data_IF_685889614472
#
_entry.id   IF_685889614472
#
_cell.length_a   1.000
_cell.length_b   1.000
_cell.length_c   1.000
_cell.angle_alpha   90.00
_cell.angle_beta   90.00
_cell.angle_gamma   90.00
#
_symmetry.space_group_name_H-M   'P 1'
#
loop_
_entity.id
_entity.type
_entity.pdbx_description
1 polymer ?
#
# COMPACT_ATOMS: atom_id res chain seq x y z
N UNK A 1 -7.24 26.67 19.16
CA UNK A 1 -7.76 26.11 17.27
C UNK A 1 -8.24 24.89 17.49
N UNK A 2 -9.51 24.99 17.03
CA UNK A 2 -10.20 23.69 16.66
C UNK A 2 -9.29 22.45 15.64
N UNK A 3 -9.14 21.78 16.37
CA UNK A 3 -8.86 20.59 15.24
C UNK A 3 -9.53 20.46 13.73
N UNK A 4 -8.66 20.32 12.91
CA UNK A 4 -9.30 20.17 11.61
C UNK A 4 -9.97 18.45 11.95
N UNK A 5 -10.83 18.48 11.06
CA UNK A 5 -11.47 16.82 10.61
C UNK A 5 -12.15 16.61 9.36
N UNK A 6 -11.43 15.65 8.62
CA UNK A 6 -12.02 14.99 7.61
C UNK A 6 -12.95 13.86 7.38
N UNK A 7 -13.25 13.90 6.35
CA UNK A 7 -14.21 12.55 6.01
C UNK A 7 -13.48 11.46 6.40
N UNK A 8 -14.01 10.31 6.66
CA UNK A 8 -13.53 9.00 6.72
C UNK A 8 -14.14 8.63 5.38
N UNK A 9 -13.52 7.60 4.24
CA UNK A 9 -13.87 7.72 2.97
C UNK A 9 -14.56 5.76 3.18
N UNK A 10 -15.28 5.45 2.49
CA UNK A 10 -15.54 4.04 2.42
C UNK A 10 -14.65 2.88 2.55
N UNK A 11 -13.56 3.28 1.52
CA UNK A 11 -12.41 2.53 1.91
C UNK A 11 -11.50 2.74 3.10
N UNK A 12 -11.32 3.57 3.54
CA UNK A 12 -11.04 3.88 5.05
C UNK A 12 -11.83 2.90 6.16
N UNK A 13 -12.81 3.09 5.85
CA UNK A 13 -13.81 2.38 7.26
C UNK A 13 -13.76 0.82 7.20
N UNK A 14 -13.15 0.63 5.55
CA UNK A 14 -13.36 -1.00 5.17
C UNK A 14 -11.75 -1.35 5.60
N UNK A 15 -11.10 -0.92 5.64
CA UNK A 15 -9.82 -1.61 6.39
C UNK A 15 -9.33 -0.93 7.38
N UNK A 16 -10.27 -0.19 8.51
CA UNK A 16 -10.14 -0.22 9.73
C UNK A 16 -11.36 -1.49 10.37
N UNK A 17 -12.25 -1.49 9.31
CA UNK A 17 -13.18 -3.22 9.90
C UNK A 17 -11.50 -4.11 10.04
N UNK A 18 -11.53 -4.56 8.39
CA UNK A 18 -10.37 -5.52 8.33
C UNK A 18 -9.11 -5.60 9.13
N UNK A 19 -8.63 -4.31 9.56
CA UNK A 19 -7.27 -4.17 10.77
C UNK A 19 -7.90 -4.75 11.87
N UNK A 20 -9.43 -5.17 12.36
CA UNK A 20 -9.63 -5.66 13.57
C UNK A 20 -9.64 -7.83 13.58
N UNK A 21 -9.32 -7.56 12.35
CA UNK A 21 -8.82 -9.35 12.38
C UNK A 21 -7.73 -9.36 11.25
N UNK A 22 -6.98 -8.48 11.05
CA UNK A 22 -5.60 -9.03 10.39
C UNK A 22 -4.45 -8.01 11.93
N UNK A 23 -3.35 -8.76 11.39
CA UNK A 23 -1.78 -8.56 12.49
C UNK A 23 -1.26 -7.27 11.87
N UNK A 24 -1.58 -6.63 10.55
CA UNK A 24 -1.03 -5.57 10.36
C UNK A 24 -1.77 -5.48 9.40
N UNK A 25 -1.76 -3.90 9.45
CA UNK A 25 -2.98 -3.10 8.22
C UNK A 25 -1.83 -1.71 7.58
N UNK A 26 -0.30 -2.32 7.20
CA UNK A 26 0.84 -1.00 6.77
C UNK A 26 1.16 -1.46 5.62
N UNK A 27 1.27 -0.75 4.98
CA UNK A 27 2.02 -1.25 3.69
C UNK A 27 3.75 -0.71 3.46
N UNK A 28 4.26 -1.17 3.18
CA UNK A 28 5.90 -1.17 3.22
C UNK A 28 6.21 -1.10 2.14
N UNK A 29 7.37 0.08 1.56
CA UNK A 29 8.04 0.25 0.89
C UNK A 29 9.75 0.52 1.47
N UNK A 30 10.69 -0.73 0.69
CA UNK A 30 12.36 -0.64 1.25
C UNK A 30 12.88 -0.05 0.07
N UNK A 31 13.51 1.41 -0.34
CA UNK A 31 14.12 1.67 -1.28
C UNK A 31 15.83 1.57 -0.76
N UNK A 32 16.58 1.60 -1.50
CA UNK A 32 17.83 1.39 -1.53
C UNK A 32 19.03 2.73 -2.62
N UNK A 33 19.63 2.95 -1.75
CA UNK A 33 20.85 4.13 -2.61
C UNK A 33 21.73 3.51 -2.17
N UNK A 34 22.85 4.44 -3.22
CA UNK A 34 23.87 5.18 -2.58
C UNK A 34 24.03 5.16 -1.45
N UNK A 35 25.25 5.52 -0.75
CA UNK A 35 25.82 6.05 0.95
C UNK A 35 25.65 7.67 0.34
N UNK A 36 25.10 8.45 1.37
CA UNK A 36 25.10 9.49 1.11
C UNK A 36 23.82 10.59 1.57
N UNK A 37 22.35 10.03 1.78
CA UNK A 37 21.45 10.53 2.75
C UNK A 37 21.35 11.37 3.74
N UNK A 38 21.56 12.78 3.40
CA UNK A 38 20.99 13.44 4.32
C UNK A 38 19.73 13.18 5.60
N UNK A 39 20.10 12.59 6.75
CA UNK A 39 19.18 12.62 8.21
C UNK A 39 18.34 13.92 8.18
N UNK A 40 19.06 14.82 8.52
CA UNK A 40 18.66 16.12 8.61
C UNK A 40 17.42 16.75 7.56
N UNK A 41 17.81 16.32 6.10
CA UNK A 41 17.35 16.51 5.08
C UNK A 41 15.72 15.84 4.80
N UNK A 42 16.57 14.31 5.00
CA UNK A 42 15.04 13.50 5.14
C UNK A 42 13.84 13.69 6.27
N UNK A 43 14.38 13.91 7.61
CA UNK A 43 13.44 14.72 8.75
C UNK A 43 12.75 15.95 8.40
N UNK A 44 13.41 16.45 7.62
CA UNK A 44 12.95 18.14 7.26
C UNK A 44 11.47 17.57 5.77
N UNK A 45 11.90 16.56 5.27
CA UNK A 45 10.76 15.96 4.13
C UNK A 45 10.00 15.34 4.73
N UNK A 46 10.29 14.51 5.27
CA UNK A 46 9.11 13.90 6.27
C UNK A 46 7.88 14.94 6.75
N UNK A 47 8.31 16.35 7.64
CA UNK A 47 8.16 17.12 8.24
C UNK A 47 7.29 17.67 7.33
N UNK A 48 7.45 18.37 6.02
CA UNK A 48 6.96 18.98 5.26
C UNK A 48 6.11 17.87 4.51
N UNK A 49 6.14 16.77 4.42
CA UNK A 49 5.03 16.08 3.89
C UNK A 49 3.81 15.46 4.63
N UNK A 50 4.02 15.95 6.01
CA UNK A 50 2.85 15.80 7.03
C UNK A 50 2.02 17.03 7.08
N UNK A 51 3.02 18.01 6.99
CA UNK A 51 2.04 19.42 6.42
C UNK A 51 1.53 19.68 4.98
N UNK A 52 1.88 18.66 4.06
CA UNK A 52 1.13 19.28 2.80
C UNK A 52 -0.06 17.61 2.66
N UNK A 53 0.25 16.73 3.41
CA UNK A 53 -1.02 15.84 3.42
C UNK A 53 -1.69 15.27 4.83
N UNK A 54 -2.15 16.27 5.51
CA UNK A 54 -2.27 16.48 6.53
C UNK A 54 -3.37 15.21 7.35
N UNK A 55 -3.94 14.19 5.97
CA UNK A 55 -4.05 12.52 6.47
C UNK A 55 -3.16 12.30 7.50
N UNK A 56 -1.59 12.31 7.00
CA UNK A 56 -0.78 11.59 7.41
C UNK A 56 0.48 11.93 9.07
N UNK A 57 -0.62 12.93 9.27
CA UNK A 57 -0.55 13.90 10.77
C UNK A 57 -1.86 13.47 11.29
N UNK A 58 -2.89 13.05 11.03
CA UNK A 58 -3.81 12.50 11.56
C UNK A 58 -4.71 11.51 12.36
N UNK A 59 -5.63 11.45 13.56
CA UNK A 59 -5.65 10.07 14.04
C UNK A 59 -6.72 9.68 13.75
N UNK A 60 -7.68 8.28 13.32
CA UNK A 60 -9.11 7.59 13.04
C UNK A 60 -9.69 7.98 14.51
N UNK A 61 -11.07 8.74 14.81
CA UNK A 61 -12.25 8.83 15.67
C UNK A 61 -13.25 7.80 15.09
N UNK A 62 -13.15 7.04 15.94
CA UNK A 62 -14.44 5.99 15.65
C UNK A 62 -15.71 6.43 16.66
N UNK A 63 -16.40 6.97 15.75
CA UNK A 63 -17.57 7.50 16.91
C UNK A 63 -19.17 6.57 15.45
N UNK A 64 -20.33 7.15 16.13
CA UNK A 64 -21.38 7.03 14.80
C UNK A 64 -21.38 6.96 13.39
N UNK A 65 -20.87 8.28 13.68
CA UNK A 65 -20.05 8.42 12.23
C UNK A 65 -18.80 9.07 12.32
N UNK A 66 -17.55 8.06 11.84
CA UNK A 66 -16.29 8.28 12.40
C UNK A 66 -15.65 9.51 11.40
N UNK A 67 -14.52 10.09 11.92
CA UNK A 67 -13.57 10.72 11.22
C UNK A 67 -12.13 11.05 10.97
N UNK A 68 -11.67 11.36 10.49
CA UNK A 68 -10.05 11.95 10.60
C UNK A 68 -9.81 13.13 11.64
N UNK A 69 -9.42 13.15 12.64
CA UNK A 69 -9.06 14.11 13.59
C UNK A 69 -7.35 14.95 12.74
N UNK A 70 -7.03 16.04 12.44
CA UNK A 70 -5.75 16.18 12.44
C UNK A 70 -5.01 16.87 14.30
N UNK A 71 -3.75 16.09 14.18
CA UNK A 71 -3.03 16.49 15.40
C UNK A 71 -2.78 17.82 15.49
N UNK A 72 -2.95 18.96 16.53
CA UNK A 72 -2.52 20.40 16.50
C UNK A 72 -1.42 20.34 16.88
N UNK A 73 -0.21 19.63 17.01
CA UNK A 73 1.09 19.71 16.64
C UNK A 73 1.71 18.07 16.13
N UNK A 74 3.03 18.45 14.98
CA UNK A 74 3.86 17.53 14.93
C UNK A 74 3.72 16.24 16.42
N UNK A 75 3.41 15.11 16.17
CA UNK A 75 3.63 14.07 17.38
C UNK A 75 5.04 14.17 17.53
N UNK A 76 4.79 13.75 19.18
CA UNK A 76 5.68 13.60 19.74
C UNK A 76 7.07 12.14 19.47
N UNK A 77 6.03 11.46 18.70
CA UNK A 77 6.71 10.46 18.07
C UNK A 77 7.32 10.06 17.11
N UNK A 78 8.49 9.37 17.17
CA UNK A 78 9.51 9.52 16.14
C UNK A 78 8.97 8.93 14.61
N UNK A 79 9.04 9.94 13.47
CA UNK A 79 7.95 10.05 12.67
C UNK A 79 9.42 9.58 11.11
N UNK A 80 10.87 9.68 11.74
CA UNK A 80 12.22 9.17 10.89
C UNK A 80 13.25 9.14 11.68
N UNK A 81 13.62 7.59 11.81
CA UNK A 81 14.36 6.87 12.88
C UNK A 81 15.67 6.99 11.53
N UNK A 82 16.31 6.88 12.33
CA UNK A 82 18.47 6.55 11.95
C UNK A 82 19.23 5.51 12.46
N UNK A 83 19.50 4.25 11.96
CA UNK A 83 20.47 3.03 12.14
C UNK A 83 21.58 3.13 11.57
N UNK A 84 22.19 2.65 11.97
CA UNK A 84 24.04 2.57 11.34
C UNK A 84 24.18 0.58 11.30
N UNK A 85 24.74 0.25 10.18
CA UNK A 85 24.56 -1.22 10.70
C UNK A 85 25.53 -1.57 9.42
N UNK A 86 26.20 -2.73 9.21
CA UNK A 86 26.72 -3.48 7.97
C UNK A 86 25.67 -3.51 6.51
N UNK A 87 26.13 -3.79 5.64
CA UNK A 87 25.46 -3.91 4.53
C UNK A 87 24.38 -5.14 4.59
N UNK A 88 25.19 -6.23 4.98
CA UNK A 88 24.26 -7.51 5.91
C UNK A 88 23.04 -7.14 6.52
N UNK A 89 23.28 -6.19 7.39
CA UNK A 89 22.31 -6.49 8.69
C UNK A 89 21.19 -5.75 8.21
N UNK A 90 21.29 -4.99 7.13
CA UNK A 90 20.31 -3.75 7.05
C UNK A 90 19.15 -4.28 6.52
N UNK A 91 19.34 -5.46 5.89
CA UNK A 91 17.74 -6.09 5.49
C UNK A 91 17.03 -6.58 6.46
N UNK A 92 18.13 -7.16 7.65
CA UNK A 92 17.39 -7.73 8.91
C UNK A 92 16.96 -6.69 9.64
N UNK A 93 17.44 -5.41 9.89
CA UNK A 93 16.87 -4.14 10.33
C UNK A 93 15.99 -3.33 10.11
N UNK A 94 15.78 -4.04 8.15
CA UNK A 94 14.61 -3.13 7.48
C UNK A 94 13.16 -4.10 7.88
N UNK A 95 13.00 -6.09 8.41
CA UNK A 95 12.31 -6.97 8.27
C UNK A 95 12.02 -6.05 9.59
N UNK A 96 12.80 -5.97 10.62
CA UNK A 96 12.27 -5.93 12.09
C UNK A 96 11.80 -4.88 12.46
N UNK A 97 12.06 -3.68 11.06
CA UNK A 97 11.16 -2.40 11.63
C UNK A 97 9.96 -2.55 10.73
N UNK A 98 10.04 -3.59 9.56
CA UNK A 98 8.37 -3.76 9.21
C UNK A 98 7.57 -4.56 10.21
N UNK A 99 8.71 -5.50 11.00
CA UNK A 99 7.47 -6.59 11.99
C UNK A 99 6.65 -5.31 12.75
N UNK A 100 7.59 -4.20 13.30
CA UNK A 100 6.79 -3.56 14.06
C UNK A 100 5.53 -2.59 14.09
N UNK A 101 4.51 -2.95 14.47
CA UNK A 101 3.30 -2.31 14.45
C UNK A 101 3.03 -1.24 14.69
N UNK A 102 2.67 -0.19 13.94
CA UNK A 102 2.30 1.41 13.94
C UNK A 102 1.11 1.27 14.05
N UNK A 103 0.65 2.47 15.65
CA UNK A 103 -0.35 2.76 15.96
C UNK A 103 -1.41 3.42 14.95
N UNK A 104 -2.18 2.46 14.21
CA UNK A 104 -3.25 2.60 13.20
C UNK A 104 -4.12 3.37 13.77
N UNK A 105 -4.60 3.46 14.92
CA UNK A 105 -5.51 4.57 15.42
C UNK A 105 -4.53 6.00 15.47
N UNK A 106 -3.96 6.07 16.50
CA UNK A 106 -3.65 7.54 16.90
C UNK A 106 -2.21 8.01 16.02
N UNK A 107 -1.96 7.19 15.28
CA UNK A 107 -1.11 7.61 14.43
C UNK A 107 0.51 7.50 15.01
N UNK A 108 1.41 8.81 14.28
CA UNK A 108 1.35 9.05 13.00
C UNK A 108 1.20 7.94 11.91
N UNK A 109 0.46 8.37 10.59
CA UNK A 109 0.08 7.54 9.46
C UNK A 109 0.89 7.02 8.65
N UNK A 110 2.34 7.65 8.68
CA UNK A 110 4.07 7.53 8.11
C UNK A 110 4.73 7.42 9.14
N UNK A 111 5.91 6.32 9.01
CA UNK A 111 6.75 6.13 9.85
C UNK A 111 7.47 6.40 8.67
N UNK A 112 9.10 6.35 8.78
CA UNK A 112 10.07 6.10 7.66
C UNK A 112 11.47 5.72 9.17
N UNK A 113 12.52 4.69 8.16
CA UNK A 113 13.55 4.91 8.93
C UNK A 113 14.55 4.70 7.82
N UNK A 114 15.71 5.16 8.21
CA UNK A 114 16.88 5.77 7.47
C UNK A 114 17.68 4.61 7.74
N UNK A 115 18.36 3.49 7.34
CA UNK A 115 18.92 2.61 7.62
C UNK A 115 20.65 2.83 6.96
N UNK A 116 21.88 3.11 7.22
CA UNK A 116 23.28 3.45 6.62
C UNK A 116 23.87 2.31 6.81
N UNK A 117 24.01 1.85 5.70
CA UNK A 117 25.32 1.07 5.29
C UNK A 117 26.64 1.30 4.96
N UNK A 118 27.67 0.25 4.81
CA UNK A 118 29.05 0.97 4.62
C UNK A 118 29.11 1.71 2.90
N UNK A 119 28.49 0.92 1.89
CA UNK A 119 28.58 1.47 0.95
C UNK A 119 26.49 1.71 -0.04
N UNK A 120 25.43 1.78 1.09
CA UNK A 120 24.31 1.75 0.51
C UNK A 120 23.40 1.98 1.68
N UNK A 121 22.71 2.89 1.55
CA UNK A 121 21.88 3.45 2.42
C UNK A 121 20.07 2.85 1.83
N UNK A 122 19.59 2.50 3.28
CA UNK A 122 17.97 2.09 2.70
C UNK A 122 17.34 2.58 3.79
N UNK A 123 16.21 3.33 2.81
CA UNK A 123 15.31 3.87 3.54
C UNK A 123 13.84 2.82 3.84
N UNK A 124 13.69 2.56 4.81
CA UNK A 124 12.09 2.14 5.03
C UNK A 124 11.26 3.13 5.03
N UNK A 125 9.86 2.75 4.44
CA UNK A 125 8.65 3.80 4.78
C UNK A 125 7.34 2.85 5.07
N UNK A 126 6.56 3.21 6.05
CA UNK A 126 5.80 2.25 6.28
C UNK A 126 4.76 3.45 6.63
N UNK A 127 3.49 3.39 5.77
CA UNK A 127 2.51 4.00 6.02
C UNK A 127 1.22 3.11 5.97
N UNK A 128 0.32 3.43 7.08
CA UNK A 128 -1.11 3.34 7.19
C UNK A 128 -2.15 2.75 6.41
N UNK A 129 -2.32 1.34 6.05
CA UNK A 129 -3.19 1.13 4.95
C UNK A 129 -4.67 1.52 5.37
N UNK A 130 -4.72 2.45 6.60
CA UNK A 130 -6.26 3.00 6.54
C UNK A 130 -6.38 4.30 5.74
N UNK A 131 -5.44 4.72 5.76
CA UNK A 131 -5.58 6.42 4.62
C UNK A 131 -4.66 6.14 3.44
N UNK A 132 -4.39 4.94 3.14
CA UNK A 132 -3.54 4.55 2.08
C UNK A 132 -3.53 3.10 1.29
N UNK A 133 -3.37 3.17 0.00
CA UNK A 133 -3.60 2.46 -0.75
C UNK A 133 -1.77 1.95 -1.71
N UNK A 134 -1.63 0.80 -1.87
CA UNK A 134 0.19 0.79 -2.57
C UNK A 134 0.55 1.86 -3.47
N UNK A 135 -1.31 2.49 -4.49
CA UNK A 135 -0.68 3.46 -5.58
C UNK A 135 -0.29 4.55 -4.62
N UNK A 136 -0.82 4.67 -3.20
CA UNK A 136 -0.70 6.41 -2.31
C UNK A 136 0.16 5.81 -2.10
N UNK A 137 1.50 4.63 -1.65
CA UNK A 137 2.59 4.81 -1.00
C UNK A 137 3.66 5.27 -1.83
N UNK A 138 3.69 4.68 -3.10
CA UNK A 138 4.35 5.59 -4.58
C UNK A 138 3.85 6.94 -4.46
N UNK A 139 2.78 7.41 -4.63
CA UNK A 139 2.72 8.77 -4.78
C UNK A 139 3.08 9.37 -3.30
N UNK A 140 3.16 9.03 -2.09
CA UNK A 140 3.78 9.76 -0.92
C UNK A 140 5.25 9.63 -0.93
N UNK A 141 5.98 8.28 -1.55
CA UNK A 141 7.21 8.41 -2.22
C UNK A 141 8.01 9.49 -3.17
N UNK A 142 7.09 9.60 -4.18
CA UNK A 142 7.57 10.81 -5.31
C UNK A 142 7.65 11.80 -4.87
N UNK A 143 6.19 12.37 -3.37
CA UNK A 143 6.37 13.38 -3.04
C UNK A 143 7.40 13.87 -1.83
N UNK A 144 8.00 12.55 -1.05
CA UNK A 144 9.17 12.77 -0.40
C UNK A 144 9.95 13.21 -0.96
N UNK A 145 10.56 12.30 -1.67
CA UNK A 145 12.02 12.45 -2.85
C UNK A 145 11.72 13.82 -3.71
N UNK A 146 10.56 14.59 -4.00
CA UNK A 146 10.79 15.56 -4.66
C UNK A 146 11.23 16.54 -3.80
N UNK A 147 10.49 17.03 -2.74
CA UNK A 147 10.63 18.02 -1.53
C UNK A 147 12.25 17.46 -0.81
N UNK A 148 12.92 16.45 -0.53
CA UNK A 148 14.22 16.44 -0.57
C UNK A 148 15.02 16.87 -1.28
N UNK A 149 14.69 16.67 -2.62
CA UNK A 149 15.58 17.12 -3.86
C UNK A 149 15.52 18.95 -4.09
N UNK A 150 14.23 19.43 -3.53
CA UNK A 150 13.94 20.66 -2.76
C UNK A 150 15.19 21.46 -2.36
N UNK A 151 15.01 20.80 -0.70
CA UNK A 151 15.67 21.61 0.18
C UNK A 151 17.18 20.68 0.08
N UNK A 152 17.67 19.59 -0.67
CA UNK A 152 19.01 19.40 -0.72
C UNK A 152 19.37 21.10 -2.34
N UNK A 153 18.93 21.30 -2.65
CA UNK A 153 19.44 22.48 -3.73
C UNK A 153 18.71 23.96 -3.07
N UNK A 154 18.70 23.89 -1.70
CA UNK A 154 19.03 25.43 -1.14
C UNK A 154 17.39 25.72 -0.67
N UNK A 155 15.96 25.39 -1.53
CA UNK A 155 15.09 26.02 -1.04
C UNK A 155 14.29 25.87 0.40
N UNK A 156 13.95 27.23 0.54
CA UNK A 156 13.18 26.80 1.92
C UNK A 156 11.76 26.23 1.99
N UNK A 157 11.08 26.12 3.26
CA UNK A 157 10.28 25.40 3.33
C UNK A 157 9.28 25.92 2.90
N UNK A 158 9.06 27.41 2.76
CA UNK A 158 8.01 28.03 2.44
C UNK A 158 7.70 28.26 1.28
N UNK A 159 8.64 27.80 -0.04
CA UNK A 159 8.26 28.47 -0.92
C UNK A 159 8.65 26.81 -1.71
N UNK A 160 8.81 25.72 -0.51
CA UNK A 160 8.37 24.52 -1.22
C UNK A 160 6.96 24.29 -0.75
N UNK A 161 6.55 24.38 0.35
CA UNK A 161 4.89 24.61 0.68
C UNK A 161 4.22 25.51 -0.31
N UNK A 162 4.70 26.33 -0.93
CA UNK A 162 3.42 27.17 -2.10
C UNK A 162 3.88 26.48 -3.21
N UNK A 163 4.93 25.97 -3.43
CA UNK A 163 5.41 25.36 -5.12
C UNK A 163 4.41 23.79 -4.80
N UNK A 164 4.35 22.84 -4.24
CA UNK A 164 2.98 21.97 -3.98
C UNK A 164 2.00 22.09 -3.85
N UNK A 165 1.79 23.03 -2.73
CA UNK A 165 0.33 23.20 -2.32
C UNK A 165 -0.06 22.06 -0.74
N UNK A 166 -1.49 22.52 -0.76
CA UNK A 166 -1.96 21.46 0.17
C UNK A 166 -2.45 20.50 -0.17
N UNK A 167 -2.76 18.80 -0.03
CA UNK A 167 -3.30 18.40 -0.51
C UNK A 167 -4.80 18.19 -0.34
N UNK A 168 -5.58 18.13 -1.47
CA UNK A 168 -7.19 18.63 -1.40
C UNK A 168 -7.53 17.16 -1.03
N UNK A 169 -8.41 17.03 0.80
CA UNK A 169 -8.61 16.04 1.54
C UNK A 169 -9.91 15.39 0.46
N UNK A 170 -10.93 16.55 -0.01
CA UNK A 170 -12.22 16.43 -0.83
C UNK A 170 -11.82 14.98 -1.95
N UNK A 171 -10.68 15.32 -2.56
CA UNK A 171 -10.21 13.92 -3.77
C UNK A 171 -9.65 12.40 -2.78
N UNK A 172 -10.11 12.48 -1.49
CA UNK A 172 -9.56 11.46 -1.17
C UNK A 172 -11.03 10.03 -1.45
N UNK A 173 -11.70 10.88 -2.11
CA UNK A 173 -13.42 10.23 -1.78
C UNK A 173 -13.60 9.25 -3.27
N UNK A 174 -13.88 8.00 -3.30
CA UNK A 174 -14.07 7.31 -4.50
C UNK A 174 -15.20 8.07 -5.59
N UNK A 175 -15.94 9.27 -4.97
CA UNK A 175 -17.39 9.80 -6.24
C UNK A 175 -16.46 10.81 -7.29
N UNK A 176 -15.18 11.23 -7.13
CA UNK A 176 -14.76 11.37 -8.16
C UNK A 176 -14.44 10.66 -9.31
N UNK A 177 -13.94 9.38 -8.73
CA UNK A 177 -13.55 8.10 -9.52
C UNK A 177 -15.41 8.05 -10.42
N UNK A 178 -16.00 7.79 -10.04
CA UNK A 178 -17.25 7.64 -10.24
C UNK A 178 -17.67 8.31 -11.61
N UNK A 179 -17.10 10.11 -10.39
CA UNK A 179 -17.74 11.25 -11.70
C UNK A 179 -17.21 11.16 -13.10
N UNK A 180 -15.36 10.84 -13.27
CA UNK A 180 -14.92 10.52 -14.23
C UNK A 180 -15.04 9.53 -15.40
N UNK A 181 -15.53 8.49 -14.93
CA UNK A 181 -16.03 7.49 -15.14
C UNK A 181 -17.53 7.57 -15.82
N UNK A 182 -17.86 8.93 -15.57
CA UNK A 182 -19.27 8.90 -16.27
C UNK A 182 -20.66 7.91 -15.19
N UNK A 183 -20.10 7.79 -14.16
CA UNK A 183 -21.36 7.23 -13.49
C UNK A 183 -21.89 7.60 -12.49
N UNK A 184 -23.24 8.08 -12.83
CA UNK A 184 -23.80 9.21 -12.17
C UNK A 184 -24.73 8.77 -10.86
N UNK A 185 -25.45 7.20 -10.98
CA UNK A 185 -25.84 6.74 -10.21
C UNK A 185 -25.24 5.07 -10.17
N UNK A 186 -24.81 4.99 -8.36
CA UNK A 186 -23.65 4.21 -8.09
C UNK A 186 -24.73 2.90 -7.83
N UNK A 187 -25.81 3.52 -7.54
CA UNK A 187 -27.27 1.66 -6.96
C UNK A 187 -27.39 1.60 -8.59
N UNK A 188 -27.59 1.83 -9.51
CA UNK A 188 -28.14 1.77 -10.67
C UNK A 188 -26.80 0.93 -11.35
N UNK A 189 -25.79 1.42 -10.95
CA UNK A 189 -24.46 0.65 -11.74
C UNK A 189 -23.93 -0.30 -10.87
N UNK A 190 -24.45 -0.49 -9.54
CA UNK A 190 -23.92 -2.10 -8.74
C UNK A 190 -24.89 -2.36 -9.37
N UNK A 191 -24.26 -3.97 -10.12
CA UNK A 191 -24.62 -5.26 -10.23
C UNK A 191 -24.11 -6.18 -8.85
N UNK A 192 -25.26 -6.51 -8.35
CA UNK A 192 -24.92 -8.09 -7.38
C UNK A 192 -24.23 -8.70 -7.97
N UNK A 193 -23.16 -9.70 -7.42
CA UNK A 193 -23.16 -10.34 -7.71
C UNK A 193 -23.78 -11.57 -8.18
N UNK A 194 -24.56 -12.36 -9.37
CA UNK A 194 -25.20 -13.10 -9.06
C UNK A 194 -24.82 -14.34 -8.59
N UNK A 195 -25.42 -15.41 -7.48
CA UNK A 195 -24.74 -16.10 -6.66
C UNK A 195 -23.68 -16.88 -7.70
N UNK A 196 -22.55 -16.49 -7.43
CA UNK A 196 -21.40 -17.11 -7.90
C UNK A 196 -21.31 -18.62 -7.10
N UNK A 197 -21.47 -19.86 -7.25
CA UNK A 197 -21.53 -21.11 -6.31
C UNK A 197 -19.70 -21.50 -6.25
N UNK A 198 -18.85 -20.06 -6.42
CA UNK A 198 -17.76 -20.29 -6.34
C UNK A 198 -17.02 -19.73 -4.86
N UNK A 199 -15.77 -20.80 -4.53
CA UNK A 199 -15.66 -20.59 -3.07
C UNK A 199 -14.55 -19.94 -3.08
N UNK A 200 -14.87 -18.88 -2.49
CA UNK A 200 -13.65 -17.81 -2.04
C UNK A 200 -12.34 -18.38 -1.45
N UNK A 201 -11.04 -18.16 -2.06
CA UNK A 201 -9.98 -19.31 -1.70
C UNK A 201 -8.99 -18.55 -1.11
N UNK A 202 -8.29 -18.59 0.03
CA UNK A 202 -7.22 -18.66 0.78
C UNK A 202 -6.05 -19.35 1.22
N UNK A 203 -5.34 -18.80 1.97
CA UNK A 203 -4.35 -19.63 2.49
C UNK A 203 -5.17 -20.46 3.74
N UNK A 204 -4.37 -21.38 3.84
CA UNK A 204 -4.99 -22.24 4.83
C UNK A 204 -4.24 -21.60 6.27
N UNK A 205 -5.39 -21.14 6.95
CA UNK A 205 -5.30 -20.43 8.44
C UNK A 205 -5.51 -21.50 9.84
N UNK A 206 -4.80 -21.20 10.67
CA UNK A 206 -4.93 -22.13 11.79
C UNK A 206 -5.19 -21.13 12.78
N UNK A 207 -5.84 -21.40 13.99
CA UNK A 207 -6.37 -20.36 15.03
C UNK A 207 -4.67 -20.81 15.60
N UNK A 208 -3.68 -18.89 15.75
CA UNK A 208 -2.87 -19.02 16.30
C UNK A 208 -2.47 -18.22 17.38
N UNK A 209 -2.35 -18.36 18.54
CA UNK A 209 -1.86 -17.66 19.89
C UNK A 209 -0.99 -16.76 19.09
N UNK A 210 0.51 -16.79 18.69
CA UNK A 210 1.10 -15.95 18.57
C UNK A 210 1.06 -15.68 16.97
N UNK A 211 0.48 -14.06 16.95
CA UNK A 211 0.56 -13.16 16.37
C UNK A 211 2.00 -12.84 15.95
N UNK A 212 2.78 -13.15 15.92
CA UNK A 212 4.16 -12.53 15.22
C UNK A 212 3.96 -12.59 13.95
N UNK A 213 4.71 -11.16 12.98
CA UNK A 213 4.68 -11.45 11.60
C UNK A 213 5.82 -12.27 11.35
N UNK A 214 5.78 -13.09 10.45
CA UNK A 214 6.81 -13.77 9.57
C UNK A 214 6.99 -12.76 8.00
N UNK A 215 7.80 -12.97 7.52
CA UNK A 215 8.38 -12.43 6.33
C UNK A 215 9.39 -13.16 5.25
N UNK A 216 9.14 -13.85 4.14
CA UNK A 216 9.45 -14.22 3.04
C UNK A 216 10.11 -13.36 2.26
N UNK A 217 11.23 -12.92 1.87
CA UNK A 217 11.64 -12.32 0.97
C UNK A 217 11.96 -13.07 -0.15
N UNK A 218 11.95 -13.15 -1.52
CA UNK A 218 12.57 -14.35 -2.70
C UNK A 218 12.58 -12.77 -3.80
N UNK A 219 13.75 -13.01 -4.40
CA UNK A 219 14.09 -11.90 -5.22
C UNK A 219 14.37 -12.62 -6.42
N UNK A 220 14.49 -12.49 -8.08
CA UNK A 220 14.92 -12.69 -9.05
C UNK A 220 15.37 -11.94 -9.46
N UNK A 221 16.63 -12.59 -10.34
CA UNK A 221 17.80 -11.55 -10.66
C UNK A 221 17.58 -11.36 -12.35
N UNK A 222 18.47 -10.00 -12.30
CA UNK A 222 17.61 -9.56 -13.65
C UNK A 222 17.90 -10.29 -14.55
N UNK A 223 18.26 -11.09 -15.13
CA UNK A 223 18.18 -12.13 -16.18
C UNK A 223 16.90 -13.06 -16.13
N UNK A 224 16.36 -13.48 -15.12
CA UNK A 224 14.92 -14.29 -14.36
C UNK A 224 13.95 -12.92 -14.88
N UNK A 225 13.42 -11.82 -14.57
CA UNK A 225 13.01 -10.84 -14.66
C UNK A 225 13.26 -10.51 -16.16
N UNK A 226 14.06 -10.25 -17.13
CA UNK A 226 14.01 -10.44 -18.35
C UNK A 226 13.79 -11.36 -19.15
N UNK A 227 13.49 -12.50 -18.91
CA UNK A 227 13.51 -13.83 -19.56
C UNK A 227 11.89 -13.32 -18.90
N UNK A 228 11.43 -13.89 -17.81
CA UNK A 228 9.93 -13.52 -17.48
C UNK A 228 9.04 -12.61 -18.29
N UNK A 229 9.29 -11.28 -18.74
CA UNK A 229 9.00 -10.36 -19.10
C UNK A 229 8.77 -10.90 -20.53
N UNK A 230 10.27 -11.07 -21.12
CA UNK A 230 9.54 -11.87 -22.59
C UNK A 230 8.56 -12.96 -22.72
N UNK A 231 8.95 -13.95 -22.09
CA UNK A 231 7.90 -15.07 -22.24
C UNK A 231 6.79 -14.21 -21.91
N UNK A 232 6.32 -13.23 -21.06
CA UNK A 232 4.52 -13.06 -21.19
C UNK A 232 4.51 -12.32 -22.04
N UNK A 233 5.24 -11.50 -22.96
CA UNK A 233 4.53 -11.01 -23.69
C UNK A 233 4.42 -11.96 -25.10
N UNK A 234 5.18 -13.12 -25.24
CA UNK A 234 5.27 -13.80 -26.12
C UNK A 234 3.89 -14.63 -26.19
N UNK A 235 3.50 -14.81 -24.48
CA UNK A 235 1.57 -15.41 -24.37
C UNK A 235 0.68 -14.33 -24.79
N UNK A 236 1.56 -13.48 -24.95
CA UNK A 236 0.49 -12.09 -24.97
C UNK A 236 -0.58 -11.76 -23.40
N UNK A 237 0.13 -12.12 -22.49
CA UNK A 237 -0.15 -11.83 -21.08
C UNK A 237 0.59 -10.56 -20.48
N UNK A 238 -0.04 -10.21 -19.13
CA UNK A 238 0.82 -9.38 -18.22
C UNK A 238 1.68 -10.07 -17.35
N UNK A 239 2.67 -9.41 -16.68
CA UNK A 239 3.23 -10.32 -15.55
C UNK A 239 2.23 -10.55 -14.63
N UNK A 240 1.08 -9.55 -14.12
CA UNK A 240 -0.27 -9.33 -13.28
C UNK A 240 -0.69 -10.93 -13.51
N UNK A 241 -1.09 -11.19 -14.90
CA UNK A 241 -1.73 -12.84 -15.22
C UNK A 241 -0.50 -13.80 -14.59
N UNK A 242 0.55 -13.71 -14.91
CA UNK A 242 1.77 -15.08 -14.47
C UNK A 242 2.14 -15.06 -12.62
N UNK A 243 1.85 -13.82 -12.34
CA UNK A 243 1.70 -14.04 -11.34
C UNK A 243 0.10 -14.34 -10.42
N UNK A 244 -1.10 -13.98 -10.95
CA UNK A 244 -1.91 -14.82 -10.66
C UNK A 244 -2.44 -16.30 -10.94
N UNK A 245 -2.30 -16.51 -12.12
CA UNK A 245 -1.93 -17.72 -12.48
C UNK A 245 -0.87 -18.55 -11.38
N UNK A 246 0.15 -18.16 -11.20
CA UNK A 246 1.28 -19.05 -10.36
C UNK A 246 0.57 -19.01 -9.25
N UNK A 247 -0.31 -18.07 -8.38
CA UNK A 247 -0.66 -18.12 -6.95
C UNK A 247 -1.80 -19.20 -6.83
N UNK A 248 -2.65 -18.98 -8.11
CA UNK A 248 -4.03 -20.10 -7.68
C UNK A 248 -3.65 -21.63 -7.91
N UNK A 249 -2.29 -21.96 -8.55
CA UNK A 249 -1.49 -23.09 -8.83
C UNK A 249 -1.24 -23.75 -7.43
N UNK A 250 -0.61 -22.70 -6.81
CA UNK A 250 0.34 -22.75 -5.72
C UNK A 250 -0.92 -22.73 -4.63
N UNK A 251 -1.90 -22.47 -4.43
CA UNK A 251 -3.00 -22.78 -3.52
C UNK A 251 -3.93 -24.14 -3.52
N UNK A 252 -3.68 -24.63 -5.16
CA UNK A 252 -4.29 -25.63 -5.46
C UNK A 252 -3.71 -26.87 -5.07
N UNK A 253 -2.41 -26.81 -4.49
CA UNK A 253 -1.18 -27.79 -3.88
C UNK A 253 -1.35 -28.24 -2.53
N UNK A 254 -1.75 -27.00 -1.90
CA UNK A 254 -1.97 -27.14 -0.26
C UNK A 254 -3.54 -28.04 -0.29
N UNK A 255 -3.01 -29.63 0.48
CA UNK A 255 -3.58 -30.82 0.65
C UNK A 255 -5.04 -30.22 1.67
N UNK A 256 -5.24 -29.00 2.17
CA UNK A 256 -5.95 -28.35 3.57
C UNK A 256 -7.53 -28.29 3.26
N UNK A 257 -7.30 -28.60 1.72
CA UNK A 257 -8.41 -28.01 1.26
C UNK A 257 -9.73 -29.28 0.83
N UNK A 258 -10.56 -29.12 1.20
CA UNK A 258 -11.47 -30.40 1.16
C UNK A 258 -11.96 -30.68 -0.10
N UNK A 259 -12.36 -29.69 -0.53
CA UNK A 259 -12.69 -29.35 -2.46
C UNK A 259 -11.76 -29.60 -3.82
N UNK A 260 -12.64 -30.66 -4.24
CA UNK A 260 -11.88 -30.69 -5.76
C UNK A 260 -11.16 -29.78 -6.25
N UNK A 261 -10.12 -30.28 -7.05
CA UNK A 261 -8.77 -29.05 -7.35
C UNK A 261 -9.23 -28.67 -8.04
N UNK A 262 -10.81 -29.33 -9.35
CA UNK A 262 -11.51 -28.91 -10.49
C UNK A 262 -12.67 -27.90 -10.10
N UNK A 263 -12.70 -27.76 -8.57
CA UNK A 263 -13.64 -27.00 -8.59
C UNK A 263 -13.31 -25.63 -9.03
N UNK A 264 -14.77 -24.57 -8.97
CA UNK A 264 -14.51 -23.36 -8.87
C UNK A 264 -13.83 -22.46 -8.00
N UNK A 265 -12.75 -21.97 -8.23
CA UNK A 265 -12.01 -20.89 -7.12
C UNK A 265 -11.94 -19.66 -7.38
N UNK A 266 -12.49 -18.69 -6.67
CA UNK A 266 -11.92 -17.16 -6.68
C UNK A 266 -11.22 -16.56 -5.62
N UNK A 267 -10.49 -15.81 -6.35
CA UNK A 267 -9.75 -15.49 -5.14
C UNK A 267 -9.68 -13.76 -5.66
N UNK A 268 -10.33 -12.49 -4.67
CA UNK A 268 -9.74 -11.31 -4.53
C UNK A 268 -8.51 -10.63 -4.65
N UNK A 269 -8.93 -9.87 -5.72
CA UNK A 269 -8.01 -8.97 -6.82
C UNK A 269 -7.81 -7.46 -6.54
N UNK A 270 -7.22 -6.80 -6.05
CA UNK A 270 -7.38 -5.10 -5.74
C UNK A 270 -7.28 -4.26 -7.18
N UNK A 271 -7.33 -3.40 -7.68
CA UNK A 271 -7.27 -2.26 -8.68
C UNK A 271 -7.33 -1.14 -8.42
N UNK A 272 -6.22 -0.57 -8.67
CA UNK A 272 -5.65 0.84 -8.80
C UNK A 272 -7.01 1.76 -9.77
N UNK A 273 -7.91 2.29 -8.74
CA UNK A 273 -9.26 3.08 -9.87
C UNK A 273 -8.34 4.43 -10.45
N UNK A 274 -6.73 5.23 -9.66
CA UNK A 274 -6.62 5.90 -10.28
C UNK A 274 -6.86 5.89 -11.92
N UNK A 275 -6.62 5.08 -12.33
CA UNK A 275 -6.35 4.62 -13.76
C UNK A 275 -7.50 5.36 -15.10
N UNK A 276 -8.43 5.50 -14.10
CA UNK A 276 -9.85 6.60 -14.64
C UNK A 276 -9.86 7.88 -14.58
N UNK A 277 -8.99 8.16 -13.60
CA UNK A 277 -8.88 9.76 -12.94
C UNK A 277 -7.69 10.26 -13.97
N UNK A 278 -7.94 12.01 -14.26
CA UNK A 278 -6.96 12.27 -15.16
C UNK A 278 -5.68 12.21 -14.90
N UNK A 279 -4.70 12.01 -15.42
CA UNK A 279 -3.12 11.73 -14.73
C UNK A 279 -2.91 11.68 -14.02
N UNK A 280 -3.84 10.21 -13.55
CA UNK A 280 -3.49 8.45 -12.61
C UNK A 280 -3.48 9.13 -11.17
N UNK A 281 -3.55 10.00 -10.77
CA UNK A 281 -3.13 10.52 -9.52
C UNK A 281 -4.59 12.04 -8.98
N UNK A 282 -4.56 11.89 -7.64
CA UNK A 282 -5.54 12.35 -7.14
C UNK A 282 -5.06 14.00 -6.25
N UNK A 283 -4.01 13.78 -6.07
CA UNK A 283 -2.94 14.86 -5.62
C UNK A 283 -2.94 14.83 -3.65
N UNK A 284 -3.83 13.89 -3.51
CA UNK A 284 -4.16 13.44 -2.27
C UNK A 284 -3.64 11.97 -1.69
N UNK A 285 -2.92 11.63 -0.81
CA UNK A 285 -2.88 10.60 -0.10
C UNK A 285 -4.04 9.85 -0.20
N UNK A 286 -4.26 8.43 -0.37
CA UNK A 286 -5.82 7.69 -0.20
C UNK A 286 -5.54 6.78 -0.44
N UNK A 287 -7.03 6.19 0.12
CA UNK A 287 -7.39 4.72 -0.11
C UNK A 287 -8.08 4.62 -1.93
N UNK A 288 -7.49 4.12 -2.88
CA UNK A 288 -8.42 4.20 -4.34
C UNK A 288 -8.21 2.20 -4.81
N UNK A 289 -9.00 2.15 -4.16
CA UNK A 289 -8.61 0.28 -4.78
C UNK A 289 -9.81 0.25 -4.72
N UNK A 290 -10.26 -0.47 -5.98
CA UNK A 290 -11.32 -1.62 -5.94
C UNK A 290 -10.91 -2.95 -5.78
N UNK A 291 -11.93 -3.76 -5.58
CA UNK A 291 -12.13 -5.08 -5.97
C UNK A 291 -12.22 -5.85 -6.97
N UNK A 292 -11.81 -6.91 -7.28
CA UNK A 292 -12.73 -7.94 -8.65
C UNK A 292 -12.31 -9.51 -7.99
N UNK A 293 -13.06 -10.30 -8.32
CA UNK A 293 -13.46 -11.33 -7.59
C UNK A 293 -13.32 -12.38 -8.70
N UNK A 294 -11.74 -12.87 -9.74
CA UNK A 294 -12.02 -13.68 -10.70
C UNK A 294 -12.16 -14.90 -10.42
N UNK A 295 -12.83 -15.77 -11.28
CA UNK A 295 -13.06 -17.01 -11.15
C UNK A 295 -12.59 -18.02 -11.81
N UNK A 296 -11.79 -18.93 -11.25
CA UNK A 296 -11.11 -19.67 -12.32
C UNK A 296 -11.66 -21.17 -12.21
N UNK A 297 -11.34 -21.89 -12.82
CA UNK A 297 -11.54 -23.54 -12.75
C UNK A 297 -10.21 -24.46 -13.35
N UNK A 298 -9.60 -25.13 -12.78
CA UNK A 298 -8.34 -25.62 -12.88
C UNK A 298 -8.85 -26.91 -13.29
N UNK A 299 -8.25 -27.56 -14.55
CA UNK A 299 -8.58 -29.10 -14.93
C UNK A 299 -6.87 -29.86 -14.47
N UNK A 300 -7.45 -31.23 -14.63
CA UNK A 300 -6.27 -31.98 -13.97
C UNK A 300 -5.32 -31.82 -14.94
N UNK A 301 -4.08 -31.63 -14.93
CA UNK A 301 -2.88 -31.84 -16.09
C UNK A 301 -3.16 -31.16 -16.66
N UNK A 302 -3.96 -29.64 -16.76
CA UNK A 302 -3.50 -29.12 -17.73
C UNK A 302 -2.21 -27.53 -17.18
N UNK A 303 -1.51 -27.25 -18.73
CA UNK A 303 -0.17 -26.31 -18.22
C UNK A 303 -0.53 -25.71 -18.12
N UNK A 304 0.55 -24.87 -17.23
CA UNK A 304 0.25 -23.27 -16.83
C UNK A 304 0.00 -22.39 -18.13
N UNK A 305 0.23 -22.48 -19.18
CA UNK A 305 -0.49 -21.20 -20.16
C UNK A 305 -2.01 -21.64 -20.30
N UNK A 306 -2.74 -23.08 -20.01
CA UNK A 306 -3.77 -23.17 -20.08
C UNK A 306 -4.73 -22.59 -18.66
N UNK A 307 -4.08 -22.45 -17.51
CA UNK A 307 -4.54 -22.21 -16.53
C UNK A 307 -4.65 -20.43 -16.80
#
# INVERSE_FOLDING_TARGET
>A
MEQRKFLVTPQDRMNYILGLYSADQQINAVLYFPVGISKKLLEQSVRITLQLQPILNSRFVENDVPYWEEHSSATNSPICLFAEGNNQELEIMAIDFIKEPGDRIQGPMVQTKLLRGTTTDMLVVKLSHLCSDGAGVKEYINLLGAIYTQLSLGKSKNQIMKEFGEGNESFRDQSHVFKYAGISDIKSAYRPNQEQQASLWSFPSQPNKNKSPQMSVRRLSHEQSLRLTQWTKAQQATLNDVIMTAYFRALSHFTVYVEPRTAEKMIGLTIDLRRYLPNYTTGAICNLSGMEMPVIKMEDNESFNQT
#
